data_IF_325017601210
#
_entry.id   IF_325017601210
#
_cell.length_a   1.000
_cell.length_b   1.000
_cell.length_c   1.000
_cell.angle_alpha   90.00
_cell.angle_beta   90.00
_cell.angle_gamma   90.00
#
_symmetry.space_group_name_H-M   'P 1'
#
loop_
_entity.id
_entity.type
_entity.pdbx_description
1 polymer ?
#
# COMPACT_ATOMS: atom_id res chain seq x y z
N UNK A 1 2.08 -23.24 -9.90
CA UNK A 1 3.08 -23.64 -9.74
C UNK A 1 3.51 -23.24 -7.88
N UNK A 2 2.80 -21.54 -7.27
CA UNK A 2 2.68 -21.98 -5.81
C UNK A 2 1.57 -22.49 -5.20
N UNK A 3 0.75 -22.63 -5.41
CA UNK A 3 -0.46 -23.57 -5.33
C UNK A 3 -0.03 -25.11 -5.58
N UNK A 4 0.79 -25.69 -6.39
CA UNK A 4 0.91 -26.87 -6.14
C UNK A 4 2.44 -27.14 -5.96
N UNK A 5 3.48 -26.82 -5.70
CA UNK A 5 4.39 -27.26 -5.35
C UNK A 5 5.06 -26.15 -3.82
N UNK A 6 4.15 -25.62 -3.58
CA UNK A 6 5.14 -25.04 -2.09
C UNK A 6 4.37 -24.31 -0.93
N UNK A 7 2.47 -24.64 -1.75
CA UNK A 7 1.52 -23.94 -0.19
C UNK A 7 0.44 -25.52 0.19
N UNK A 8 0.26 -25.83 1.05
CA UNK A 8 -0.28 -26.76 1.45
C UNK A 8 -1.88 -26.26 1.69
N UNK A 9 -1.96 -24.82 1.87
CA UNK A 9 -3.44 -24.27 1.93
C UNK A 9 -3.64 -23.57 0.61
N UNK A 10 -3.80 -22.19 1.08
CA UNK A 10 -3.83 -21.00 0.41
C UNK A 10 -2.96 -20.34 -0.22
N UNK A 11 -2.58 -19.75 -1.18
CA UNK A 11 -1.75 -18.95 -1.24
C UNK A 11 -2.25 -16.94 -1.55
N UNK A 12 -2.21 -16.57 -0.11
CA UNK A 12 -2.80 -14.95 -0.12
C UNK A 12 -2.49 -13.78 -1.27
N UNK A 13 -3.23 -13.81 -2.65
CA UNK A 13 -2.95 -13.10 -3.62
C UNK A 13 -4.36 -12.01 -3.74
N UNK A 14 -4.06 -10.78 -4.49
CA UNK A 14 -4.76 -9.77 -4.60
C UNK A 14 -4.39 -9.65 -6.55
N UNK A 15 -5.78 -10.31 -7.08
CA UNK A 15 -5.41 -9.85 -8.97
C UNK A 15 -5.86 -8.53 -9.00
N UNK A 16 -5.27 -7.63 -9.56
CA UNK A 16 -5.94 -6.43 -10.22
C UNK A 16 -6.45 -6.92 -11.56
N UNK A 17 -7.54 -6.50 -11.84
CA UNK A 17 -8.51 -6.61 -13.48
C UNK A 17 -8.72 -5.31 -14.04
N UNK A 18 -8.34 -5.50 -15.22
CA UNK A 18 -8.54 -4.33 -16.06
C UNK A 18 -10.41 -4.41 -16.81
N UNK A 19 -10.83 -3.60 -17.03
CA UNK A 19 -12.45 -3.65 -17.47
C UNK A 19 -12.53 -4.77 -18.58
N UNK A 20 -11.40 -4.78 -19.86
CA UNK A 20 -11.66 -5.74 -20.88
C UNK A 20 -11.15 -7.87 -20.46
N UNK A 21 -10.53 -7.52 -19.47
CA UNK A 21 -9.89 -9.35 -19.37
C UNK A 21 -11.14 -9.74 -18.08
N UNK A 22 -12.41 -8.98 -18.11
CA UNK A 22 -12.81 -10.05 -17.35
C UNK A 22 -13.65 -11.30 -17.53
N UNK A 23 -13.56 -10.93 -18.74
CA UNK A 23 -13.81 -12.77 -19.94
C UNK A 23 -12.90 -13.37 -19.74
N UNK A 24 -11.91 -13.00 -19.83
CA UNK A 24 -10.53 -14.08 -20.07
C UNK A 24 -10.25 -14.87 -18.49
N UNK A 25 -10.44 -13.75 -17.35
CA UNK A 25 -10.20 -14.09 -15.76
C UNK A 25 -11.68 -15.67 -15.55
N UNK A 26 -12.69 -15.13 -15.58
CA UNK A 26 -13.89 -15.96 -15.79
C UNK A 26 -13.59 -17.38 -16.51
N UNK A 27 -13.06 -17.26 -17.95
CA UNK A 27 -12.61 -18.36 -18.26
C UNK A 27 -11.62 -19.25 -17.42
N UNK A 28 -10.40 -18.26 -17.10
CA UNK A 28 -9.47 -18.57 -16.71
C UNK A 28 -9.58 -19.45 -15.31
N UNK A 29 -10.73 -18.34 -14.54
CA UNK A 29 -10.82 -19.93 -13.16
C UNK A 29 -11.54 -20.67 -13.12
N UNK A 30 -12.69 -20.62 -14.31
CA UNK A 30 -13.43 -21.95 -14.53
C UNK A 30 -12.19 -23.21 -15.14
N UNK A 31 -11.43 -23.08 -15.92
CA UNK A 31 -10.25 -23.89 -16.55
C UNK A 31 -9.58 -24.94 -15.27
N UNK A 32 -9.04 -23.50 -13.70
CA UNK A 32 -8.32 -23.96 -13.34
C UNK A 32 -9.09 -24.27 -11.69
N UNK A 33 -10.20 -24.52 -11.59
CA UNK A 33 -11.26 -24.59 -10.24
C UNK A 33 -10.80 -25.63 -9.50
N UNK A 34 -10.24 -26.78 -9.71
CA UNK A 34 -9.65 -27.63 -8.93
C UNK A 34 -8.26 -27.25 -8.39
N UNK A 35 -7.22 -26.43 -8.33
CA UNK A 35 -6.32 -25.76 -8.29
C UNK A 35 -6.51 -24.59 -7.35
N UNK A 36 -8.07 -24.41 -7.06
CA UNK A 36 -7.68 -22.46 -6.77
C UNK A 36 -8.53 -22.97 -5.32
N UNK A 37 -8.32 -22.16 -4.18
CA UNK A 37 -8.73 -22.01 -2.87
C UNK A 37 -9.20 -20.83 -2.42
N UNK A 38 -8.79 -19.69 -2.51
CA UNK A 38 -9.12 -18.64 -2.31
C UNK A 38 -8.38 -17.61 -3.17
N UNK A 39 -9.34 -16.64 -4.04
CA UNK A 39 -8.44 -15.27 -4.46
C UNK A 39 -9.38 -13.74 -4.55
N UNK A 40 -8.49 -13.28 -4.11
CA UNK A 40 -9.20 -12.09 -3.95
C UNK A 40 -9.14 -11.23 -5.55
N UNK A 41 -9.97 -10.53 -6.23
CA UNK A 41 -10.03 -9.77 -7.54
C UNK A 41 -10.20 -8.62 -6.96
N UNK A 42 -9.78 -6.99 -7.42
CA UNK A 42 -10.09 -6.18 -7.44
C UNK A 42 -9.97 -5.42 -8.64
N UNK A 43 -11.30 -4.71 -9.09
CA UNK A 43 -10.94 -3.72 -10.70
C UNK A 43 -9.46 -3.03 -10.17
N UNK A 44 -9.17 -2.77 -11.46
CA UNK A 44 -8.07 -2.05 -11.80
C UNK A 44 -8.33 -0.42 -12.01
N UNK A 45 -8.38 0.06 -10.98
CA UNK A 45 -9.32 1.55 -11.75
C UNK A 45 -8.02 2.73 -11.48
N UNK A 46 -7.75 3.55 -12.56
CA UNK A 46 -6.79 4.90 -12.57
C UNK A 46 -7.41 5.53 -11.23
N UNK A 47 -6.47 5.59 -10.42
CA UNK A 47 -7.24 6.19 -8.72
C UNK A 47 -6.85 8.10 -8.86
N UNK A 48 -7.40 8.76 -9.55
CA UNK A 48 -6.79 10.09 -9.53
C UNK A 48 -6.99 11.02 -8.35
N UNK A 49 -5.79 10.88 -7.37
CA UNK A 49 -6.10 12.29 -6.16
C UNK A 49 -4.31 12.15 -6.15
N UNK A 50 -4.67 14.33 -5.61
CA UNK A 50 -3.43 14.96 -5.81
C UNK A 50 -1.94 14.41 -5.09
N UNK A 51 -2.30 13.47 -4.84
CA UNK A 51 -1.12 12.98 -3.40
C UNK A 51 -1.23 11.30 -3.18
N UNK A 52 -1.15 11.05 -4.44
CA UNK A 52 -0.97 9.56 -4.88
C UNK A 52 0.75 8.90 -3.49
N UNK A 53 0.15 7.36 -3.15
CA UNK A 53 1.17 6.97 -2.14
C UNK A 53 2.02 6.55 -3.08
N UNK A 54 1.64 6.05 -4.03
CA UNK A 54 2.33 5.99 -5.31
C UNK A 54 2.41 6.09 -6.67
N UNK A 55 2.98 7.04 -7.47
CA UNK A 55 2.59 7.78 -8.63
C UNK A 55 3.93 6.84 -9.14
N UNK A 56 3.39 6.56 -10.89
CA UNK A 56 4.44 6.32 -12.01
C UNK A 56 4.89 7.68 -12.37
N UNK A 57 6.25 7.37 -12.24
CA UNK A 57 7.25 8.19 -12.99
C UNK A 57 8.09 7.91 -13.91
N UNK A 58 8.75 8.09 -15.32
CA UNK A 58 9.88 7.88 -16.04
C UNK A 58 11.41 7.20 -15.18
N UNK A 59 11.93 6.99 -15.93
CA UNK A 59 13.28 6.10 -15.08
C UNK A 59 14.15 7.60 -14.96
N UNK A 60 13.90 8.48 -15.86
CA UNK A 60 14.28 9.73 -16.25
C UNK A 60 14.47 10.30 -14.82
N UNK A 61 12.79 10.73 -14.33
CA UNK A 61 12.75 11.50 -13.55
C UNK A 61 12.91 10.41 -12.40
N UNK A 62 13.32 9.03 -12.12
CA UNK A 62 13.64 8.23 -10.49
C UNK A 62 14.76 8.82 -10.49
N UNK A 63 15.88 8.48 -11.95
CA UNK A 63 17.16 8.90 -11.33
C UNK A 63 17.43 10.38 -11.43
N UNK A 64 16.88 11.52 -11.52
CA UNK A 64 17.01 12.91 -10.95
C UNK A 64 16.71 12.64 -9.68
N UNK A 65 15.55 12.34 -9.11
CA UNK A 65 15.05 12.40 -7.48
C UNK A 65 16.06 11.91 -7.17
N UNK A 66 16.98 10.70 -7.23
CA UNK A 66 17.29 10.26 -6.66
C UNK A 66 18.63 10.74 -6.41
N UNK A 67 19.15 11.01 -7.01
CA UNK A 67 20.43 11.79 -7.01
C UNK A 67 20.02 13.24 -6.31
N UNK A 68 18.87 14.08 -5.66
CA UNK A 68 19.06 15.02 -4.90
C UNK A 68 18.14 14.67 -3.96
N UNK A 69 17.99 13.38 -3.75
CA UNK A 69 17.76 13.00 -2.20
C UNK A 69 18.83 13.07 -1.31
N UNK A 70 18.57 13.86 -0.30
CA UNK A 70 19.63 13.80 0.62
C UNK A 70 19.61 12.64 1.59
N UNK A 71 20.94 11.90 2.13
CA UNK A 71 21.10 10.74 2.94
C UNK A 71 20.61 10.57 4.12
N UNK A 72 20.09 9.24 4.22
CA UNK A 72 18.94 9.54 5.78
C UNK A 72 20.12 9.04 6.67
N UNK A 73 20.10 10.90 7.76
CA UNK A 73 20.86 10.91 8.71
C UNK A 73 19.80 10.63 10.26
N UNK A 74 20.44 9.18 10.68
CA UNK A 74 19.77 8.53 12.29
C UNK A 74 20.43 9.83 12.96
N UNK A 75 21.44 10.77 13.26
CA UNK A 75 21.56 11.35 14.24
C UNK A 75 20.77 12.52 14.47
N UNK A 76 20.20 12.92 13.32
CA UNK A 76 19.08 13.89 13.07
C UNK A 76 18.24 13.36 14.37
N UNK A 77 17.39 12.36 14.27
CA UNK A 77 16.22 11.38 14.85
C UNK A 77 16.85 11.82 16.38
N UNK A 78 18.29 11.61 17.25
CA UNK A 78 18.13 11.54 18.20
C UNK A 78 18.29 12.98 18.63
N UNK A 79 18.76 14.04 17.97
CA UNK A 79 19.03 15.55 18.14
C UNK A 79 17.07 15.84 18.18
N UNK A 80 16.40 15.41 17.25
CA UNK A 80 14.81 16.03 17.58
C UNK A 80 14.09 14.82 18.17
N UNK A 81 14.62 13.70 18.59
CA UNK A 81 13.47 12.54 19.67
C UNK A 81 14.00 13.16 20.74
N UNK A 82 13.64 14.28 21.43
CA UNK A 82 13.56 14.61 22.75
C UNK A 82 13.04 13.26 23.84
N UNK A 83 13.60 12.30 24.31
CA UNK A 83 12.80 11.48 25.46
C UNK A 83 10.99 11.57 25.57
N UNK A 84 10.02 11.37 25.25
CA UNK A 84 9.06 10.15 25.69
C UNK A 84 7.85 11.60 26.14
N UNK A 85 7.49 12.37 25.20
CA UNK A 85 6.22 12.72 25.91
C UNK A 85 5.99 13.66 24.20
N UNK A 86 4.97 12.77 23.69
CA UNK A 86 4.00 14.46 22.30
C UNK A 86 2.84 15.04 23.59
N UNK A 87 3.88 16.46 23.77
CA UNK A 87 2.80 17.36 24.63
C UNK A 87 1.31 17.42 24.26
N UNK A 88 0.56 15.57 24.83
CA UNK A 88 -0.62 15.98 25.00
C UNK A 88 -0.97 16.69 26.18
N UNK A 89 -0.04 16.39 27.31
CA UNK A 89 -0.01 16.74 28.53
C UNK A 89 -0.88 18.20 28.83
N UNK A 90 -0.73 18.79 27.77
CA UNK A 90 -1.29 19.95 27.66
C UNK A 90 -2.31 19.99 26.41
N UNK A 91 -2.94 19.01 26.05
CA UNK A 91 -4.43 19.16 25.87
C UNK A 91 -5.56 18.70 26.78
N UNK A 92 -5.95 20.02 27.63
CA UNK A 92 -6.94 19.68 28.22
C UNK A 92 -8.01 18.94 27.73
N UNK A 93 -8.50 17.82 27.92
CA UNK A 93 -9.91 17.54 27.67
C UNK A 93 -9.96 16.93 26.48
N UNK A 94 -10.30 15.94 26.28
CA UNK A 94 -10.83 14.71 25.23
C UNK A 94 -12.17 14.55 26.16
N UNK A 95 -12.90 15.55 26.60
CA UNK A 95 -13.92 15.54 26.98
C UNK A 95 -15.24 15.24 26.66
N UNK A 96 -14.47 16.61 25.85
CA UNK A 96 -16.04 16.99 24.62
C UNK A 96 -16.08 15.73 23.33
N UNK A 97 -15.77 14.72 22.85
CA UNK A 97 -15.83 14.12 21.91
C UNK A 97 -15.75 14.92 20.30
N UNK A 98 -14.93 15.65 20.39
CA UNK A 98 -14.14 16.43 19.36
C UNK A 98 -13.10 16.93 19.30
N UNK A 99 -12.51 16.63 18.15
CA UNK A 99 -10.90 17.12 17.56
C UNK A 99 -10.83 18.31 17.65
N UNK A 100 -9.88 19.03 18.83
CA UNK A 100 -10.06 20.81 18.67
C UNK A 100 -9.96 20.89 16.88
N UNK A 101 -11.13 21.63 16.48
CA UNK A 101 -10.87 22.13 15.43
C UNK A 101 -9.87 23.22 15.07
N UNK A 102 -9.19 22.49 13.57
CA UNK A 102 -8.14 23.10 13.09
C UNK A 102 -8.59 24.46 11.97
#
# INVERSE_FOLDING_TARGET
MFMTYYVDHNASITVHVRDEEWDQVKEWMWDNWDYVVGISFLPLSDASYELLPYEEITEEEYNKRVSEMKPFRTSLIAKYETTGVSNLDNVKECESGICPIR
#
